data_IF_023399875997
#
_entry.id   IF_023399875997
#
_cell.length_a   1.000
_cell.length_b   1.000
_cell.length_c   1.000
_cell.angle_alpha   90.00
_cell.angle_beta   90.00
_cell.angle_gamma   90.00
#
_symmetry.space_group_name_H-M   'P 1'
#
loop_
_entity.id
_entity.type
_entity.pdbx_description
1 polymer ?
#
# COMPACT_ATOMS: atom_id res chain seq x y z
N UNK A 1 -5.12 -21.28 36.93
CA UNK A 1 -3.89 -20.42 36.45
C UNK A 1 -3.38 -20.59 35.13
N UNK A 2 -4.17 -20.50 34.40
CA UNK A 2 -3.57 -20.95 33.05
C UNK A 2 -2.35 -20.36 32.69
N UNK A 3 -1.43 -20.62 32.90
CA UNK A 3 -0.16 -19.61 32.13
C UNK A 3 -0.54 -19.32 30.99
N UNK A 4 -0.22 -17.68 30.73
CA UNK A 4 -0.55 -16.80 30.07
C UNK A 4 0.52 -16.56 29.10
N UNK A 5 1.19 -17.73 28.46
CA UNK A 5 1.91 -17.82 27.77
C UNK A 5 1.11 -18.51 25.98
N UNK A 6 0.39 -18.01 25.08
CA UNK A 6 0.30 -18.34 23.72
C UNK A 6 0.90 -17.09 22.80
N UNK A 7 2.02 -16.66 23.06
CA UNK A 7 2.69 -15.85 22.16
C UNK A 7 3.68 -16.47 21.22
N UNK A 8 3.22 -17.34 20.36
CA UNK A 8 3.41 -18.15 19.10
C UNK A 8 2.73 -18.90 18.04
N UNK A 9 2.48 -18.70 17.20
CA UNK A 9 2.21 -19.57 16.24
C UNK A 9 1.63 -21.18 16.46
N UNK A 10 2.89 -21.66 16.91
CA UNK A 10 3.27 -23.15 17.50
C UNK A 10 2.16 -23.42 18.71
N UNK A 11 2.30 -22.64 19.82
CA UNK A 11 1.43 -22.54 20.64
C UNK A 11 -0.24 -22.42 20.76
N UNK A 12 -0.36 -21.98 19.65
CA UNK A 12 -1.98 -21.64 18.71
C UNK A 12 -2.27 -23.18 18.32
N UNK A 13 -1.11 -23.24 17.60
CA UNK A 13 -1.39 -24.73 16.37
C UNK A 13 -2.08 -25.93 18.02
N UNK A 14 -1.04 -25.97 18.78
CA UNK A 14 -0.98 -26.61 19.83
C UNK A 14 -2.64 -26.78 20.31
N UNK A 15 -2.80 -25.16 20.86
CA UNK A 15 -4.04 -25.61 21.62
C UNK A 15 -5.02 -25.49 20.78
N UNK A 16 -5.06 -25.55 19.68
CA UNK A 16 -6.19 -26.01 18.41
C UNK A 16 -6.45 -27.00 18.48
N UNK A 17 -5.33 -28.19 18.54
CA UNK A 17 -5.85 -29.50 18.05
C UNK A 17 -5.71 -29.85 19.41
N UNK A 18 -5.84 -29.49 20.56
CA UNK A 18 -6.23 -30.21 22.03
C UNK A 18 -7.54 -29.51 22.45
N UNK A 19 -8.00 -29.04 22.23
CA UNK A 19 -9.17 -27.95 22.83
C UNK A 19 -10.17 -28.10 21.54
N UNK A 20 -11.62 -27.68 21.82
CA UNK A 20 -12.95 -27.08 20.74
C UNK A 20 -12.64 -25.19 20.90
N UNK A 21 -12.54 -24.81 19.38
CA UNK A 21 -12.26 -22.90 19.86
C UNK A 21 -13.68 -22.67 20.52
N UNK A 22 -13.72 -21.99 21.59
CA UNK A 22 -14.81 -21.51 22.03
C UNK A 22 -14.76 -19.97 22.15
N UNK A 23 -15.43 -19.22 21.56
CA UNK A 23 -15.58 -17.96 21.84
C UNK A 23 -14.99 -16.52 22.75
N UNK A 24 -14.61 -17.58 24.43
CA UNK A 24 -13.99 -17.37 25.28
C UNK A 24 -12.50 -16.67 25.01
N UNK A 25 -12.19 -18.57 24.23
CA UNK A 25 -10.95 -18.46 24.46
C UNK A 25 -9.81 -17.19 23.78
N UNK A 26 -10.70 -17.50 22.19
CA UNK A 26 -10.56 -16.67 21.88
C UNK A 26 -10.58 -14.70 21.23
N UNK A 27 -11.43 -14.94 22.20
CA UNK A 27 -11.48 -13.40 22.85
C UNK A 27 -10.09 -13.03 23.84
N UNK A 28 -9.75 -13.97 24.82
CA UNK A 28 -9.10 -13.94 25.59
C UNK A 28 -7.79 -13.91 24.66
N UNK A 29 -7.64 -14.92 23.52
CA UNK A 29 -6.23 -14.27 22.50
C UNK A 29 -6.49 -12.99 22.00
N UNK A 30 -7.52 -12.71 21.52
CA UNK A 30 -7.31 -11.37 20.64
C UNK A 30 -6.73 -10.43 21.70
N UNK A 31 -7.58 -10.72 23.07
CA UNK A 31 -6.86 -9.55 23.81
C UNK A 31 -5.14 -9.73 23.86
N UNK A 32 -4.71 -10.68 24.11
CA UNK A 32 -3.53 -11.33 24.82
C UNK A 32 -2.49 -10.66 23.18
N UNK A 33 -3.03 -10.78 21.85
CA UNK A 33 -2.09 -10.58 21.10
C UNK A 33 -2.31 -9.29 20.82
N UNK A 34 -3.34 -8.27 21.49
CA UNK A 34 -3.08 -7.08 21.27
C UNK A 34 -2.17 -6.19 22.10
N UNK A 35 -1.78 -6.79 23.69
CA UNK A 35 -0.94 -6.49 24.35
C UNK A 35 0.21 -6.40 24.12
N UNK A 36 0.09 -7.84 23.74
CA UNK A 36 1.66 -7.97 22.72
C UNK A 36 2.25 -7.33 21.68
N UNK A 37 1.39 -6.61 21.10
CA UNK A 37 2.01 -5.97 19.95
C UNK A 37 2.01 -4.60 20.15
N UNK A 38 1.23 -4.04 21.45
CA UNK A 38 1.93 -2.97 22.37
C UNK A 38 3.38 -2.96 22.76
N UNK A 39 3.57 -4.24 23.85
CA UNK A 39 4.56 -4.50 24.19
C UNK A 39 5.84 -4.50 23.36
N UNK A 40 5.60 -4.66 22.34
CA UNK A 40 6.38 -4.92 20.85
C UNK A 40 7.34 -3.32 20.45
N UNK A 41 5.97 -3.16 20.33
CA UNK A 41 6.05 -1.37 19.75
C UNK A 41 6.88 -0.54 20.60
N UNK A 42 6.05 -1.29 22.10
CA UNK A 42 6.93 0.01 23.77
C UNK A 42 8.41 -0.34 23.53
N UNK A 43 8.82 -1.70 22.77
CA UNK A 43 10.30 -2.18 22.53
C UNK A 43 11.20 -1.43 21.76
N UNK A 44 10.26 -0.99 20.71
CA UNK A 44 11.30 -0.68 19.55
C UNK A 44 11.25 -1.46 18.53
N UNK A 45 10.46 -2.36 18.58
CA UNK A 45 10.25 -3.35 17.45
C UNK A 45 10.12 -2.54 16.21
N UNK A 46 9.82 -3.30 14.83
CA UNK A 46 9.79 -2.34 13.65
C UNK A 46 8.59 -2.44 13.25
N UNK A 47 7.54 -1.47 12.61
CA UNK A 47 6.25 -1.34 12.40
C UNK A 47 5.86 -2.83 11.37
N UNK A 48 7.40 -3.31 11.00
CA UNK A 48 7.07 -4.10 9.55
C UNK A 48 7.33 -5.38 10.30
N UNK A 49 7.73 -5.74 11.74
CA UNK A 49 7.51 -6.74 12.65
C UNK A 49 6.44 -7.05 13.27
N UNK A 50 6.05 -6.18 13.53
CA UNK A 50 5.01 -6.03 14.46
C UNK A 50 3.25 -6.60 13.50
N UNK A 51 3.19 -6.22 11.90
CA UNK A 51 2.50 -6.58 11.09
C UNK A 51 2.50 -7.50 10.51
N UNK A 52 4.09 -8.42 10.62
CA UNK A 52 4.29 -9.47 10.30
C UNK A 52 3.63 -10.88 11.37
N UNK A 53 3.74 -10.10 12.79
CA UNK A 53 3.52 -11.02 14.17
C UNK A 53 2.26 -11.32 13.83
N UNK A 54 1.71 -10.01 13.93
CA UNK A 54 -0.23 -10.02 13.73
C UNK A 54 -0.92 -11.04 12.67
N UNK A 55 0.07 -10.55 11.24
CA UNK A 55 -0.56 -11.44 10.32
C UNK A 55 -0.51 -12.87 10.49
N UNK A 56 1.00 -13.57 10.99
CA UNK A 56 0.95 -14.90 11.44
C UNK A 56 0.24 -15.44 12.16
N UNK A 57 0.01 -14.20 13.70
CA UNK A 57 -1.35 -15.20 14.61
C UNK A 57 -2.55 -15.16 13.93
N UNK A 58 -2.82 -14.21 13.46
CA UNK A 58 -4.34 -14.60 12.60
C UNK A 58 -4.19 -15.77 11.82
N UNK A 59 -3.37 -15.64 10.77
CA UNK A 59 -3.48 -16.96 9.70
C UNK A 59 -3.54 -18.00 10.42
N UNK A 60 -2.78 -18.53 11.81
CA UNK A 60 -2.96 -19.69 12.54
C UNK A 60 -4.43 -19.90 13.27
N UNK A 61 -4.98 -18.22 13.46
CA UNK A 61 -6.40 -18.85 14.31
C UNK A 61 -7.27 -18.95 13.73
N UNK A 62 -7.29 -18.46 11.95
CA UNK A 62 -8.01 -18.51 11.12
C UNK A 62 -8.09 -19.89 10.05
N UNK A 63 -6.69 -20.20 10.50
CA UNK A 63 -6.92 -22.06 10.02
C UNK A 63 -7.22 -22.82 11.03
N UNK A 64 -7.15 -22.97 11.90
CA UNK A 64 -7.24 -23.45 12.97
C UNK A 64 -9.20 -23.21 13.08
N UNK A 65 -9.97 -22.54 13.00
CA UNK A 65 -11.90 -22.30 12.46
C UNK A 65 -11.97 -22.69 11.82
N UNK A 66 -11.36 -22.25 10.46
CA UNK A 66 -11.47 -22.94 9.22
C UNK A 66 -11.74 -24.61 9.19
N UNK A 67 -10.76 -25.18 9.76
CA UNK A 67 -10.65 -26.69 10.30
C UNK A 67 -12.17 -27.32 10.98
N UNK A 68 -12.33 -26.40 11.66
CA UNK A 68 -13.04 -27.45 12.91
C UNK A 68 -14.57 -26.98 12.82
N UNK A 69 -14.44 -25.59 11.05
CA UNK A 69 -15.99 -25.35 10.84
C UNK A 69 -16.40 -25.46 9.76
N UNK A 70 -15.66 -25.92 8.66
CA UNK A 70 -15.71 -25.98 7.20
C UNK A 70 -14.84 -27.63 6.71
N UNK A 71 -15.89 -28.77 6.58
CA UNK A 71 -15.45 -29.55 5.89
C UNK A 71 -15.60 -29.92 4.34
N UNK A 72 -15.80 -29.00 3.59
CA UNK A 72 -16.09 -28.93 2.17
C UNK A 72 -14.12 -29.04 1.76
N UNK A 73 -13.79 -30.24 1.12
CA UNK A 73 -12.44 -29.58 0.94
C UNK A 73 -12.20 -28.65 -0.54
N UNK A 74 -13.27 -28.39 -1.45
CA UNK A 74 -13.34 -28.20 -2.40
C UNK A 74 -13.13 -26.42 -2.29
N UNK A 75 -13.41 -25.95 -0.94
CA UNK A 75 -13.74 -24.50 -0.68
C UNK A 75 -12.44 -23.87 -0.73
N UNK A 76 -11.54 -22.90 -1.06
CA UNK A 76 -10.59 -22.11 -0.49
C UNK A 76 -10.55 -20.64 0.54
N UNK A 77 -10.06 -20.34 1.54
CA UNK A 77 -10.15 -19.46 2.29
C UNK A 77 -9.12 -18.53 1.77
N UNK A 78 -9.01 -17.74 1.52
CA UNK A 78 -7.97 -16.34 0.39
C UNK A 78 -8.33 -15.16 2.19
N UNK A 79 -6.88 -14.98 2.37
CA UNK A 79 -6.83 -13.09 2.88
C UNK A 79 -6.56 -12.09 1.18
N UNK A 80 -7.66 -10.94 1.09
CA UNK A 80 -7.05 -10.19 0.52
C UNK A 80 -6.77 -9.01 1.10
N UNK A 81 -6.70 -8.22 -0.22
CA UNK A 81 -5.87 -6.27 0.14
C UNK A 81 -5.12 -6.61 0.96
N UNK A 82 -4.57 -5.26 2.35
CA UNK A 82 -3.89 -5.47 3.14
C UNK A 82 -3.45 -6.56 3.57
N UNK A 83 -4.39 -7.25 4.21
CA UNK A 83 -4.29 -8.52 4.54
C UNK A 83 -3.73 -9.77 3.89
N UNK A 84 -3.86 -9.67 2.56
CA UNK A 84 -3.18 -10.45 1.68
C UNK A 84 -1.99 -10.15 1.15
N UNK A 85 -1.44 -8.94 1.42
CA UNK A 85 -0.20 -8.44 1.00
C UNK A 85 0.48 -9.21 2.71
N UNK A 86 0.17 -9.14 3.25
CA UNK A 86 0.71 -9.73 4.71
C UNK A 86 0.86 -8.52 5.62
N UNK A 87 0.43 -7.16 5.24
CA UNK A 87 0.25 -5.60 5.75
C UNK A 87 -0.30 -5.51 6.85
N UNK A 88 -1.13 -6.44 7.71
CA UNK A 88 -2.16 -6.41 8.84
C UNK A 88 -1.56 -5.54 9.89
N UNK A 89 -1.40 -4.38 9.91
CA UNK A 89 -1.33 -3.55 11.47
C UNK A 89 -2.36 -4.21 12.25
N UNK A 90 -2.00 -3.15 13.51
CA UNK A 90 -2.69 -3.55 14.83
C UNK A 90 -4.71 -3.70 14.59
N UNK A 91 -4.85 -2.17 14.23
CA UNK A 91 -5.92 -1.76 14.14
C UNK A 91 -6.76 -2.24 12.38
N UNK A 92 -5.96 -2.49 12.01
CA UNK A 92 -6.49 -3.33 10.12
C UNK A 92 -7.22 -4.60 10.34
N UNK A 93 -8.56 -4.34 9.57
CA UNK A 93 -9.81 -4.83 9.06
C UNK A 93 -8.71 -6.37 8.70
N UNK A 94 -9.29 -7.70 8.74
CA UNK A 94 -9.01 -8.89 8.49
C UNK A 94 -9.80 -9.39 6.95
N UNK A 95 -9.63 -8.56 5.70
CA UNK A 95 -10.56 -9.11 4.74
C UNK A 95 -10.21 -10.15 3.95
N UNK A 96 -11.39 -10.95 3.84
CA UNK A 96 -11.02 -12.34 3.79
C UNK A 96 -12.31 -12.90 2.10
N UNK A 97 -11.86 -13.78 1.31
CA UNK A 97 -12.14 -14.10 0.13
C UNK A 97 -12.54 -15.66 0.65
N UNK A 98 -13.67 -16.20 0.47
CA UNK A 98 -14.15 -17.82 0.81
C UNK A 98 -14.68 -18.28 -1.11
N UNK A 99 -13.87 -18.66 -1.39
CA UNK A 99 -13.65 -19.15 -3.00
C UNK A 99 -13.94 -20.50 -3.00
N UNK A 100 -15.01 -20.44 -4.46
CA UNK A 100 -15.41 -21.81 -4.49
C UNK A 100 -15.15 -22.11 -6.31
N UNK A 101 -15.37 -23.12 -6.75
CA UNK A 101 -14.89 -23.51 -8.18
C UNK A 101 -16.96 -23.41 -8.89
N UNK A 102 -17.41 -23.48 -8.13
CA UNK A 102 -18.61 -23.68 -8.69
C UNK A 102 -19.94 -23.46 -7.78
N UNK A 103 -21.09 -22.76 -8.20
CA UNK A 103 -22.27 -22.02 -6.99
C UNK A 103 -22.63 -23.35 -6.13
N UNK A 104 -22.47 -24.45 -7.02
CA UNK A 104 -23.06 -26.14 -6.46
C UNK A 104 -22.62 -26.11 -4.70
N UNK A 105 -21.21 -26.35 -4.99
CA UNK A 105 -20.23 -26.04 -3.89
C UNK A 105 -20.78 -24.77 -2.98
N UNK A 106 -21.03 -23.71 -2.96
CA UNK A 106 -21.35 -22.44 -2.13
C UNK A 106 -22.80 -23.51 -1.26
N UNK A 107 -23.30 -23.94 -2.18
CA UNK A 107 -24.57 -23.93 -2.01
C UNK A 107 -25.18 -25.28 -0.66
N UNK A 108 -23.84 -26.18 -1.06
CA UNK A 108 -24.18 -27.22 -0.18
C UNK A 108 -23.28 -26.67 0.84
N UNK A 109 -22.65 -26.03 0.78
CA UNK A 109 -21.82 -25.24 2.11
C UNK A 109 -21.88 -24.30 3.26
N UNK A 110 -23.51 -23.43 2.68
CA UNK A 110 -24.02 -22.44 2.98
C UNK A 110 -24.41 -22.61 4.50
N UNK A 111 -24.76 -23.98 5.35
CA UNK A 111 -24.07 -23.88 6.65
C UNK A 111 -22.95 -23.70 7.67
N UNK A 112 -22.30 -24.58 6.77
CA UNK A 112 -20.79 -24.64 7.94
C UNK A 112 -19.75 -23.09 6.92
N UNK A 113 -20.48 -22.08 6.16
CA UNK A 113 -19.67 -21.06 5.75
C UNK A 113 -20.69 -19.59 6.89
N UNK A 114 -21.24 -20.11 6.82
CA UNK A 114 -22.55 -18.98 8.15
C UNK A 114 -21.53 -19.89 9.29
N UNK A 115 -21.79 -20.76 9.78
CA UNK A 115 -20.99 -21.06 11.29
C UNK A 115 -19.59 -20.20 11.44
N UNK A 116 -18.90 -20.58 10.13
CA UNK A 116 -17.48 -20.27 10.23
C UNK A 116 -17.34 -18.59 10.35
N UNK A 117 -18.13 -17.62 9.70
CA UNK A 117 -18.22 -16.22 9.78
C UNK A 117 -18.94 -15.88 10.66
N UNK A 118 -20.14 -16.64 11.52
CA UNK A 118 -20.35 -16.07 12.83
C UNK A 118 -19.79 -16.51 13.76
N UNK A 119 -18.78 -17.22 13.76
CA UNK A 119 -17.41 -17.48 15.03
C UNK A 119 -16.63 -16.52 14.66
N UNK A 120 -16.47 -15.88 13.89
CA UNK A 120 -15.40 -15.09 13.78
C UNK A 120 -15.82 -13.55 14.18
N UNK A 121 -17.07 -13.22 14.19
CA UNK A 121 -17.53 -12.35 14.57
C UNK A 121 -17.79 -12.12 15.86
N UNK A 122 -18.40 -13.48 16.54
CA UNK A 122 -18.62 -13.84 18.01
C UNK A 122 -17.28 -13.57 18.69
N UNK A 123 -15.95 -13.69 18.26
CA UNK A 123 -14.93 -13.80 18.83
C UNK A 123 -14.32 -12.19 18.99
N UNK A 124 -15.30 -11.36 17.94
CA UNK A 124 -15.01 -9.80 18.24
C UNK A 124 -14.07 -9.60 17.15
N UNK A 125 -13.32 -9.96 16.15
CA UNK A 125 -13.00 -9.91 15.23
C UNK A 125 -13.29 -9.23 14.12
N UNK A 126 -12.91 -7.81 13.40
CA UNK A 126 -13.83 -6.77 12.52
C UNK A 126 -12.90 -7.66 10.63
N UNK A 127 -13.89 -8.40 10.49
CA UNK A 127 -13.64 -9.04 9.54
C UNK A 127 -14.90 -8.86 8.06
N UNK A 128 -13.76 -8.19 6.75
CA UNK A 128 -14.57 -7.94 5.52
C UNK A 128 -14.76 -9.61 5.06
N UNK A 129 -16.14 -9.74 4.62
CA UNK A 129 -15.48 -11.05 3.85
C UNK A 129 -16.73 -11.09 2.50
N UNK A 130 -16.14 -12.15 1.50
CA UNK A 130 -16.96 -12.22 0.59
C UNK A 130 -17.05 -13.44 0.14
N UNK A 131 -18.25 -14.52 -0.44
CA UNK A 131 -18.19 -15.55 -0.38
C UNK A 131 -18.71 -15.87 -1.77
N UNK A 132 -17.37 -16.41 -3.03
CA UNK A 132 -17.80 -15.97 -4.54
C UNK A 132 -17.22 -17.36 -4.94
N UNK A 133 -17.42 -17.67 -6.00
CA UNK A 133 -16.84 -18.57 -7.34
C UNK A 133 -16.03 -17.47 -7.63
N UNK A 134 -15.09 -18.24 -8.63
CA UNK A 134 -14.33 -17.81 -9.92
C UNK A 134 -14.85 -16.90 -10.54
N UNK A 135 -16.32 -17.30 -11.21
CA UNK A 135 -16.83 -16.40 -12.38
C UNK A 135 -17.57 -14.97 -12.07
N UNK A 136 -17.92 -15.43 -10.35
CA UNK A 136 -18.38 -14.32 -9.65
C UNK A 136 -17.40 -13.17 -9.34
N UNK A 137 -16.06 -13.34 -8.89
CA UNK A 137 -14.85 -12.85 -8.93
C UNK A 137 -14.58 -12.25 -10.11
N UNK A 138 -14.89 -12.69 -11.60
CA UNK A 138 -14.44 -12.28 -12.25
C UNK A 138 -15.67 -11.14 -13.02
N UNK A 139 -16.65 -11.56 -12.44
CA UNK A 139 -17.93 -10.82 -12.77
C UNK A 139 -18.03 -9.20 -11.58
N UNK A 140 -17.27 -9.27 -10.58
CA UNK A 140 -17.58 -7.97 -9.70
C UNK A 140 -16.25 -7.26 -9.88
N UNK A 141 -15.14 -8.15 -10.47
CA UNK A 141 -14.07 -7.22 -10.69
C UNK A 141 -14.20 -6.76 -12.17
N UNK A 142 -15.01 -7.22 -12.62
CA UNK A 142 -14.83 -6.50 -14.08
C UNK A 142 -15.94 -4.71 -14.03
N UNK A 143 -16.77 -4.46 -12.74
CA UNK A 143 -17.73 -3.62 -12.56
C UNK A 143 -17.30 -2.81 -11.93
N UNK A 144 -15.98 -3.20 -10.61
CA UNK A 144 -15.40 -2.22 -9.56
C UNK A 144 -13.76 -2.62 -9.78
N UNK A 145 -13.26 -1.56 -9.93
CA UNK A 145 -11.76 -1.16 -9.67
C UNK A 145 -11.41 -1.24 -8.20
N UNK A 146 -12.24 -1.33 -7.19
CA UNK A 146 -11.51 -1.80 -6.15
C UNK A 146 -11.57 -3.26 -5.73
N UNK A 147 -12.68 -3.85 -6.47
CA UNK A 147 -12.71 -5.19 -6.66
C UNK A 147 -11.48 -6.24 -6.78
N UNK A 148 -11.33 -5.22 -8.37
CA UNK A 148 -10.17 -5.96 -9.32
C UNK A 148 -8.87 -5.91 -8.35
N UNK A 149 -8.87 -4.35 -7.66
CA UNK A 149 -7.62 -4.42 -6.94
C UNK A 149 -7.61 -5.19 -5.62
N UNK A 150 -8.43 -5.57 -4.80
CA UNK A 150 -8.08 -6.13 -3.91
C UNK A 150 -7.91 -7.99 -3.98
N UNK A 151 -8.43 -7.85 -5.33
CA UNK A 151 -8.25 -9.74 -5.64
C UNK A 151 -6.83 -9.58 -6.46
N UNK A 152 -6.07 -8.50 -6.98
CA UNK A 152 -4.58 -8.74 -7.68
C UNK A 152 -3.57 -8.72 -6.16
N UNK A 153 -4.59 -9.16 -4.93
CA UNK A 153 -3.68 -8.93 -3.86
C UNK A 153 -4.23 -10.04 -2.88
N UNK A 154 -4.31 -11.35 -3.37
CA UNK A 154 -4.80 -12.54 -2.45
C UNK A 154 -3.53 -13.43 -2.43
N UNK A 155 -3.63 -14.22 -1.22
CA UNK A 155 -3.13 -15.10 -0.79
C UNK A 155 -3.77 -16.00 -0.06
N UNK A 156 -3.10 -17.19 -0.39
CA UNK A 156 -4.19 -18.66 -0.23
C UNK A 156 -3.24 -18.50 1.72
N UNK A 157 -4.86 -19.06 2.32
CA UNK A 157 -4.71 -19.31 3.94
C UNK A 157 -4.69 -21.02 4.07
N UNK A 158 -5.83 -21.25 3.10
CA UNK A 158 -6.18 -22.84 3.68
C UNK A 158 -6.99 -23.21 2.69
N UNK A 159 -7.00 -24.43 2.51
CA UNK A 159 -8.16 -25.45 1.67
C UNK A 159 -7.61 -25.49 0.34
N UNK A 160 -8.70 -25.80 -0.72
CA UNK A 160 -8.24 -25.96 -1.80
C UNK A 160 -7.75 -24.80 -2.98
N UNK A 161 -6.07 -24.73 -3.32
CA UNK A 161 -5.67 -23.39 -3.51
C UNK A 161 -6.39 -23.04 -5.10
N UNK A 162 -6.81 -21.91 -5.19
CA UNK A 162 -7.40 -21.39 -6.47
C UNK A 162 -6.92 -19.96 -6.90
N UNK A 163 -6.09 -19.71 -6.47
CA UNK A 163 -5.16 -18.33 -6.41
C UNK A 163 -4.60 -18.06 -7.63
N UNK A 164 -3.71 -19.24 -8.52
CA UNK A 164 -3.39 -19.17 -9.91
C UNK A 164 -4.33 -19.29 -11.14
N UNK A 165 -5.80 -20.14 -10.37
CA UNK A 165 -7.03 -19.67 -11.61
C UNK A 165 -7.48 -18.62 -11.56
N UNK A 166 -7.29 -17.97 -10.15
CA UNK A 166 -7.81 -16.50 -10.36
C UNK A 166 -7.32 -15.16 -10.89
N UNK A 167 -5.59 -15.46 -10.61
CA UNK A 167 -4.88 -14.62 -11.42
C UNK A 167 -4.90 -14.44 -12.88
N UNK A 168 -5.03 -15.97 -13.56
CA UNK A 168 -5.16 -16.35 -15.03
C UNK A 168 -6.13 -15.74 -15.58
N UNK A 169 -7.17 -15.57 -14.73
CA UNK A 169 -8.69 -14.77 -15.22
C UNK A 169 -8.98 -13.57 -15.10
N UNK A 170 -8.10 -12.60 -13.87
CA UNK A 170 -8.00 -11.73 -14.04
C UNK A 170 -6.89 -10.79 -14.65
N UNK A 171 -6.10 -11.55 -15.36
CA UNK A 171 -4.84 -11.29 -15.99
C UNK A 171 -5.40 -9.99 -17.39
N UNK A 172 -4.49 -8.88 -17.16
CA UNK A 172 -4.71 -7.76 -17.69
C UNK A 172 -4.86 -7.82 -19.38
N UNK A 173 -4.73 -9.14 -19.91
CA UNK A 173 -5.49 -9.80 -21.26
C UNK A 173 -6.56 -9.97 -21.06
N UNK A 174 -6.88 -10.07 -20.18
CA UNK A 174 -8.92 -10.70 -20.22
C UNK A 174 -9.59 -9.74 -19.32
N UNK A 175 -9.24 -8.83 -18.20
CA UNK A 175 -9.62 -7.74 -17.73
C UNK A 175 -8.67 -6.66 -17.61
N UNK A 176 -9.56 -5.44 -17.40
CA UNK A 176 -8.52 -3.90 -16.95
C UNK A 176 -7.11 -4.25 -17.45
N UNK A 177 -7.68 -3.83 -18.96
CA UNK A 177 -5.78 -3.93 -19.51
C UNK A 177 -5.35 -2.69 -19.02
N UNK A 178 -3.80 -2.65 -18.73
CA UNK A 178 -3.15 -1.64 -18.11
C UNK A 178 -3.39 -0.52 -18.24
N UNK A 179 -3.60 0.36 -19.29
CA UNK A 179 -4.21 1.20 -19.91
C UNK A 179 -5.44 2.03 -19.33
N UNK A 180 -6.24 0.49 -18.84
CA UNK A 180 -7.75 0.99 -18.43
C UNK A 180 -7.60 1.27 -17.12
N UNK A 181 -7.05 0.06 -15.95
CA UNK A 181 -6.47 0.22 -14.75
C UNK A 181 -5.62 1.25 -14.57
N UNK A 182 -4.78 1.69 -15.35
CA UNK A 182 -3.88 3.13 -15.08
C UNK A 182 -4.99 4.22 -15.13
N UNK A 183 -5.81 4.79 -16.01
CA UNK A 183 -6.95 5.18 -15.91
C UNK A 183 -7.84 5.33 -14.55
N UNK A 184 -8.28 4.44 -14.52
CA UNK A 184 -9.25 4.60 -13.05
C UNK A 184 -8.84 4.44 -11.95
N UNK A 185 -7.08 4.18 -11.25
CA UNK A 185 -6.16 4.41 -10.49
C UNK A 185 -5.64 5.51 -10.33
N UNK A 186 -5.57 6.29 -11.62
CA UNK A 186 -5.87 7.98 -11.79
C UNK A 186 -6.85 8.37 -11.08
N UNK A 187 -7.86 8.32 -11.59
CA UNK A 187 -9.21 9.10 -11.10
C UNK A 187 -9.53 8.65 -9.50
N UNK A 188 -9.25 7.91 -9.18
CA UNK A 188 -9.46 7.10 -7.59
C UNK A 188 -8.58 7.94 -7.25
N UNK A 189 -7.26 8.21 -7.08
CA UNK A 189 -5.82 8.81 -6.55
C UNK A 189 -6.65 10.41 -6.86
N UNK A 190 -6.95 10.35 -8.06
CA UNK A 190 -7.34 12.44 -7.77
C UNK A 190 -8.63 12.67 -6.81
N UNK A 191 -9.45 11.83 -7.26
CA UNK A 191 -10.94 12.27 -6.44
C UNK A 191 -10.45 11.82 -4.82
N UNK A 192 -9.73 11.08 -4.28
CA UNK A 192 -9.24 10.59 -3.10
C UNK A 192 -7.80 12.05 -2.54
N UNK A 193 -7.34 12.58 -3.77
CA UNK A 193 -6.05 13.63 -2.99
C UNK A 193 -7.58 15.04 -2.67
N UNK A 194 -8.13 14.92 -3.56
CA UNK A 194 -9.67 16.03 -3.72
C UNK A 194 -10.42 15.97 -2.67
N UNK A 195 -10.57 14.85 -1.61
CA UNK A 195 -11.39 14.55 -0.60
C UNK A 195 -10.61 15.00 0.94
N UNK A 196 -9.72 14.07 0.77
CA UNK A 196 -8.58 14.28 1.95
C UNK A 196 -7.57 15.44 1.96
N UNK A 197 -8.23 16.46 1.12
CA UNK A 197 -6.96 18.12 0.86
C UNK A 197 -5.83 18.07 -0.02
N UNK A 198 -5.78 18.48 -0.85
CA UNK A 198 -4.94 18.61 -1.72
C UNK A 198 -3.36 19.21 -1.04
N UNK A 199 -3.59 19.70 0.08
CA UNK A 199 -2.37 20.26 0.75
C UNK A 199 -1.80 19.36 1.53
N UNK A 200 -0.02 18.88 1.46
CA UNK A 200 0.40 17.88 2.11
C UNK A 200 0.45 18.69 3.84
N UNK A 201 0.62 19.95 4.00
CA UNK A 201 0.79 20.69 4.75
C UNK A 201 -0.92 20.87 6.06
N UNK A 202 -1.78 19.53 6.38
CA UNK A 202 -2.60 19.28 6.72
C UNK A 202 -1.66 19.47 8.39
N UNK A 203 -2.28 20.19 8.82
CA UNK A 203 -2.42 20.41 10.78
C UNK A 203 -2.53 18.96 11.11
N UNK A 204 -3.48 17.93 10.94
CA UNK A 204 -3.60 17.05 11.45
C UNK A 204 -4.06 15.98 10.03
N UNK A 205 -3.05 15.26 9.59
CA UNK A 205 -2.79 14.80 7.98
C UNK A 205 -3.64 13.25 8.43
N UNK A 206 -4.25 12.89 7.22
CA UNK A 206 -4.35 11.39 6.99
C UNK A 206 -3.33 10.69 6.49
N UNK A 207 -2.52 9.58 7.29
CA UNK A 207 -1.51 9.21 7.10
C UNK A 207 -1.71 8.22 5.90
N UNK A 208 -3.02 7.60 5.83
CA UNK A 208 -3.00 6.02 4.30
C UNK A 208 -3.66 7.30 3.20
N UNK A 209 -4.46 7.80 3.05
CA UNK A 209 -5.12 8.78 2.44
C UNK A 209 -4.76 10.26 1.82
N UNK A 210 -4.03 11.08 2.41
CA UNK A 210 -3.71 12.43 2.26
C UNK A 210 -2.53 11.97 0.92
N UNK A 211 -2.46 13.32 0.26
CA UNK A 211 -1.78 12.88 -0.77
C UNK A 211 0.05 12.42 -0.14
N UNK A 212 1.02 11.92 -0.75
CA UNK A 212 1.90 11.38 -0.02
C UNK A 212 2.06 10.14 1.06
N UNK A 213 0.56 9.91 1.26
CA UNK A 213 0.15 8.69 2.02
C UNK A 213 0.55 7.55 1.68
N UNK A 214 0.39 6.31 2.68
CA UNK A 214 0.97 5.37 2.22
C UNK A 214 -0.10 4.77 0.77
N UNK A 215 -1.20 5.08 0.40
CA UNK A 215 -2.23 4.75 -0.72
C UNK A 215 -1.65 5.57 -1.59
N UNK A 216 -0.99 6.52 -1.59
CA UNK A 216 -0.68 6.57 -3.29
C UNK A 216 1.26 5.53 -3.53
N UNK A 217 1.84 5.27 -2.66
CA UNK A 217 2.63 3.88 -2.62
C UNK A 217 1.96 2.75 -3.07
N UNK A 218 0.69 2.30 -2.68
CA UNK A 218 0.32 1.25 -3.00
C UNK A 218 -0.36 1.09 -4.31
N UNK A 219 -0.99 2.34 -5.12
CA UNK A 219 -1.70 3.13 -6.56
C UNK A 219 -0.32 2.48 -7.70
N UNK A 220 0.63 3.29 -6.95
CA UNK A 220 2.22 2.73 -7.99
C UNK A 220 2.56 1.55 -8.14
N UNK A 221 2.57 0.55 -6.65
CA UNK A 221 2.61 -0.82 -6.78
C UNK A 221 1.83 -1.58 -8.02
N UNK A 222 0.36 -1.19 -7.71
CA UNK A 222 -0.57 -1.92 -7.94
C UNK A 222 -0.68 -1.78 -9.97
N UNK A 223 -0.53 -0.39 -9.77
CA UNK A 223 -0.40 -0.24 -11.82
C UNK A 223 1.12 -0.92 -11.95
N UNK A 224 2.29 -0.88 -11.19
CA UNK A 224 3.16 -1.81 -11.57
C UNK A 224 2.82 -2.97 -11.85
N UNK A 225 2.57 -3.75 -10.66
CA UNK A 225 2.32 -5.28 -10.91
C UNK A 225 1.43 -5.22 -11.93
N UNK A 226 0.33 -4.69 -12.40
CA UNK A 226 -0.44 -4.70 -13.63
C UNK A 226 0.39 -4.14 -14.80
N UNK A 227 1.02 -3.85 -14.84
CA UNK A 227 1.61 -3.50 -16.36
C UNK A 227 2.66 -4.22 -16.52
N UNK A 228 3.94 -4.60 -15.90
CA UNK A 228 5.32 -4.88 -15.64
C UNK A 228 5.06 -6.87 -15.01
N UNK A 229 3.81 -6.71 -13.95
CA UNK A 229 4.14 -8.20 -13.23
C UNK A 229 4.61 -8.08 -12.10
N UNK A 230 5.39 -7.08 -11.63
CA UNK A 230 6.15 -6.90 -10.41
C UNK A 230 5.91 -7.53 -9.62
N UNK A 231 6.27 -7.84 -7.96
CA UNK A 231 5.63 -7.95 -6.73
C UNK A 231 6.36 -6.53 -6.05
N UNK A 232 7.18 -5.76 -5.83
CA UNK A 232 7.84 -4.78 -4.97
C UNK A 232 8.53 -3.91 -5.59
N UNK A 233 9.01 -2.67 -4.54
CA UNK A 233 9.73 -1.69 -5.22
C UNK A 233 10.54 -1.81 -5.13
N UNK A 234 11.53 -2.86 -4.94
CA UNK A 234 12.99 -3.62 -5.43
C UNK A 234 13.37 -4.06 -7.59
N UNK A 235 11.53 -4.44 -7.62
CA UNK A 235 11.41 -4.63 -8.59
C UNK A 235 11.62 -3.67 -9.53
N UNK A 236 10.46 -2.49 -9.15
CA UNK A 236 10.59 -2.08 -10.03
C UNK A 236 11.75 -0.76 -9.74
N UNK A 237 12.78 -0.68 -9.12
CA UNK A 237 13.80 -0.13 -9.02
C UNK A 237 15.17 -1.03 -10.41
N UNK A 238 14.97 -2.38 -9.99
CA UNK A 238 15.48 -2.66 -11.46
C UNK A 238 15.13 -2.66 -13.09
N UNK A 239 13.80 -2.06 -12.89
CA UNK A 239 13.27 -1.16 -14.62
C UNK A 239 13.59 -0.02 -14.63
N UNK A 240 14.85 0.36 -13.99
CA UNK A 240 14.97 2.00 -13.92
C UNK A 240 14.31 2.77 -13.59
N UNK A 241 12.80 2.52 -13.17
CA UNK A 241 11.78 3.56 -12.12
C UNK A 241 12.64 4.48 -11.18
N UNK A 242 13.49 3.66 -10.37
CA UNK A 242 14.27 4.47 -9.29
C UNK A 242 15.37 4.26 -9.40
N UNK A 243 16.32 5.23 -9.12
CA UNK A 243 17.98 4.81 -8.70
C UNK A 243 17.77 4.64 -7.06
N UNK A 244 18.82 3.73 -6.34
CA UNK A 244 19.37 3.67 -5.19
C UNK A 244 19.16 4.25 -4.46
N UNK A 245 18.83 5.41 -4.18
CA UNK A 245 18.86 6.72 -2.99
C UNK A 245 17.36 7.04 -3.29
N UNK A 246 16.48 6.94 -4.61
CA UNK A 246 15.39 7.04 -4.29
C UNK A 246 14.50 6.08 -3.58
N UNK A 247 14.93 4.66 -3.78
CA UNK A 247 14.43 3.80 -3.38
C UNK A 247 14.57 3.54 -1.87
N UNK A 248 15.46 4.19 -1.64
CA UNK A 248 15.94 3.91 0.15
C UNK A 248 15.47 5.64 0.48
N UNK A 249 15.22 6.09 -0.03
CA UNK A 249 14.23 6.98 0.72
C UNK A 249 12.53 6.80 0.75
N UNK A 250 12.26 6.09 -0.10
CA UNK A 250 10.66 5.49 -0.41
C UNK A 250 10.74 4.50 1.38
N UNK A 251 11.47 3.38 0.94
CA UNK A 251 11.47 2.68 2.21
C UNK A 251 11.73 3.26 3.83
N UNK A 252 12.39 4.42 3.85
CA UNK A 252 12.53 5.15 4.42
C UNK A 252 11.27 5.51 5.40
N UNK A 253 10.97 6.67 4.45
CA UNK A 253 9.55 7.17 4.14
C UNK A 253 8.33 6.24 4.82
N UNK A 254 8.09 5.12 3.66
CA UNK A 254 7.23 4.32 4.23
C UNK A 254 7.07 3.47 5.08
N UNK A 255 8.62 3.15 6.06
CA UNK A 255 8.88 3.09 7.08
C UNK A 255 8.47 4.15 8.29
N UNK A 256 8.98 5.36 8.15
CA UNK A 256 8.23 6.40 9.18
C UNK A 256 6.51 6.37 8.73
N UNK A 257 5.96 6.39 7.94
CA UNK A 257 4.14 5.83 8.11
C UNK A 257 4.21 4.59 8.32
N UNK A 258 4.04 3.97 8.41
CA UNK A 258 4.03 2.50 8.94
C UNK A 258 4.08 2.64 10.63
N UNK A 259 5.40 3.39 11.37
CA UNK A 259 5.53 3.52 12.54
C UNK A 259 4.28 4.54 12.86
N UNK A 260 4.29 5.05 12.49
CA UNK A 260 3.02 6.48 12.62
C UNK A 260 1.84 5.65 12.44
N UNK A 261 1.30 5.20 12.02
CA UNK A 261 0.09 4.30 11.33
C UNK A 261 0.05 3.11 12.58
N UNK A 262 1.01 2.30 12.69
CA UNK A 262 1.19 1.49 14.11
C UNK A 262 0.90 1.92 15.43
N UNK A 263 1.14 3.18 15.81
CA UNK A 263 1.53 3.84 17.12
C UNK A 263 -0.04 4.31 16.99
N UNK A 264 -0.80 4.95 15.90
CA UNK A 264 -1.71 5.54 16.31
C UNK A 264 -3.34 4.61 16.33
N UNK A 265 -2.58 3.03 15.40
CA UNK A 265 -3.78 2.05 16.15
C UNK A 265 -3.40 1.87 17.63
N UNK A 266 -2.05 1.38 18.12
CA UNK A 266 -2.22 1.20 19.50
C UNK A 266 -2.84 2.18 20.48
N UNK A 267 -2.37 3.27 20.02
CA UNK A 267 -3.04 4.65 20.93
C UNK A 267 -4.60 5.13 21.50
N UNK A 268 -4.86 4.50 20.17
CA UNK A 268 -6.49 4.93 19.98
C UNK A 268 -7.34 3.81 20.24
N UNK A 269 -6.41 2.61 20.12
CA UNK A 269 -7.50 1.00 19.95
C UNK A 269 -8.62 0.51 19.24
N UNK A 270 -8.20 1.50 17.97
CA UNK A 270 -8.99 1.55 17.16
C UNK A 270 -8.52 1.56 15.95
N UNK A 271 -8.79 1.59 14.83
CA UNK A 271 -8.74 2.40 13.46
C UNK A 271 -8.68 3.63 13.13
N UNK A 272 -7.88 3.90 13.25
CA UNK A 272 -7.83 5.73 13.27
C UNK A 272 -5.71 6.15 12.47
N UNK A 273 -6.31 6.34 11.28
CA UNK A 273 -6.02 6.86 10.21
C UNK A 273 -4.98 8.38 10.41
N UNK A 274 -5.83 9.22 11.22
CA UNK A 274 -5.88 10.53 11.13
C UNK A 274 -4.75 10.83 12.46
N UNK A 275 -3.67 11.30 12.15
CA UNK A 275 -2.52 12.02 13.04
C UNK A 275 -2.99 13.43 13.70
N UNK A 276 -4.00 13.12 14.46
CA UNK A 276 -4.11 14.13 15.40
C UNK A 276 -3.18 14.97 16.34
N UNK A 277 -3.60 16.10 16.81
CA UNK A 277 -2.27 16.77 17.31
C UNK A 277 -2.29 15.99 18.95
N UNK A 278 -2.92 15.48 19.64
CA UNK A 278 -2.80 14.35 20.85
C UNK A 278 -1.74 13.72 20.66
N UNK A 279 -2.08 13.08 19.56
CA UNK A 279 -1.19 11.61 19.04
C UNK A 279 -0.03 12.03 18.44
N UNK A 280 -0.11 13.36 17.74
CA UNK A 280 1.23 13.76 17.23
C UNK A 280 2.65 14.16 18.84
N UNK A 281 1.62 14.80 19.16
CA UNK A 281 2.51 15.01 20.48
C UNK A 281 3.39 13.73 21.53
N UNK A 282 2.55 12.26 21.70
CA UNK A 282 2.84 11.48 22.20
C UNK A 282 3.73 10.59 21.10
N UNK A 283 3.41 10.59 20.14
CA UNK A 283 4.26 9.70 19.20
C UNK A 283 5.80 10.69 19.08
N UNK A 284 5.57 11.70 19.02
CA UNK A 284 6.64 12.72 19.02
C UNK A 284 7.86 12.68 19.84
N UNK A 285 7.21 11.99 21.49
CA UNK A 285 7.78 11.25 22.63
C UNK A 285 8.41 10.41 22.21
N UNK A 286 7.30 9.35 22.29
CA UNK A 286 7.94 7.42 22.16
C UNK A 286 9.22 7.49 21.25
N UNK A 287 9.44 8.37 19.87
CA UNK A 287 9.84 8.75 19.01
C UNK A 287 11.13 9.21 19.75
N UNK A 288 11.74 9.80 20.59
CA UNK A 288 12.58 10.30 21.25
C UNK A 288 13.05 11.46 20.93
N UNK A 289 12.10 12.25 20.49
CA UNK A 289 12.41 13.55 20.42
C UNK A 289 11.82 14.24 21.70
N UNK A 290 12.69 15.32 21.79
CA UNK A 290 12.89 16.24 23.00
C UNK A 290 12.89 17.52 22.70
N UNK A 291 12.39 18.35 23.53
CA UNK A 291 12.13 20.06 23.24
C UNK A 291 13.63 20.43 23.39
N UNK A 292 13.67 21.47 22.72
CA UNK A 292 15.10 22.02 22.53
C UNK A 292 14.55 23.50 22.50
N UNK A 293 16.28 24.78 23.26
CA UNK A 293 15.79 26.33 23.40
C UNK A 293 14.68 26.88 21.54
N UNK A 294 15.12 26.15 20.78
CA UNK A 294 14.64 26.28 19.33
C UNK A 294 13.89 25.96 18.50
N UNK A 295 13.13 24.81 18.94
CA UNK A 295 12.06 23.26 18.58
C UNK A 295 11.17 22.58 19.82
N UNK A 296 10.20 22.68 19.44
CA UNK A 296 9.48 21.90 20.67
C UNK A 296 9.51 19.89 19.37
N UNK A 297 9.46 19.14 20.68
CA UNK A 297 9.32 17.82 20.01
C UNK A 297 8.56 17.56 19.01
N UNK A 298 7.39 17.85 19.22
CA UNK A 298 6.43 17.61 18.02
C UNK A 298 6.30 18.48 16.91
N UNK A 299 6.89 19.71 16.93
CA UNK A 299 7.45 20.10 15.86
C UNK A 299 8.83 19.54 14.74
N UNK A 300 9.62 19.23 15.73
CA UNK A 300 10.61 18.15 15.42
C UNK A 300 10.39 16.91 14.07
N UNK A 301 9.16 16.04 15.48
CA UNK A 301 8.69 14.89 14.57
C UNK A 301 8.09 15.33 13.44
N UNK A 302 6.94 16.54 13.01
CA UNK A 302 6.19 17.02 11.87
C UNK A 302 6.50 17.36 10.85
N UNK A 303 8.13 17.72 11.60
CA UNK A 303 9.40 18.31 10.23
C UNK A 303 9.94 17.03 9.38
N UNK A 304 10.29 16.02 10.36
CA UNK A 304 10.64 14.67 9.75
C UNK A 304 9.67 14.08 9.09
N UNK A 305 7.82 14.28 9.65
CA UNK A 305 7.19 13.51 8.59
C UNK A 305 6.85 14.34 7.75
N UNK A 306 6.63 15.53 7.91
CA UNK A 306 6.68 16.58 6.28
C UNK A 306 7.13 16.31 5.06
N UNK A 307 8.61 16.67 5.94
CA UNK A 307 9.61 15.26 4.46
C UNK A 307 9.91 14.69 4.11
N UNK A 308 9.09 13.38 4.30
CA UNK A 308 9.13 12.06 4.32
C UNK A 308 7.70 12.06 3.26
N UNK A 309 6.90 12.60 3.84
CA UNK A 309 5.14 13.00 2.68
C UNK A 309 5.55 14.08 1.54
N UNK A 310 6.35 14.56 2.01
CA UNK A 310 6.94 15.65 0.22
C UNK A 310 7.58 14.88 -0.88
N UNK A 311 9.19 14.06 -0.05
CA UNK A 311 9.33 12.86 -0.97
C UNK A 311 8.68 11.75 -1.46
N UNK A 312 7.90 11.58 -0.55
CA UNK A 312 6.79 10.49 -1.22
C UNK A 312 5.68 10.71 -2.20
N UNK A 313 5.39 12.06 -2.02
CA UNK A 313 4.43 12.40 -3.26
C UNK A 313 5.18 12.98 -4.47
N UNK A 314 6.55 13.51 -4.21
CA UNK A 314 6.64 13.99 -5.27
C UNK A 314 7.19 12.55 -6.50
N UNK A 315 7.94 11.13 -5.70
CA UNK A 315 8.19 10.34 -6.17
C UNK A 315 7.14 9.66 -6.62
N UNK A 316 5.74 9.96 -6.45
CA UNK A 316 4.30 9.30 -6.59
C UNK A 316 3.97 10.18 -8.10
N UNK A 317 4.41 11.33 -7.90
CA UNK A 317 3.87 11.73 -9.47
C UNK A 317 5.12 11.98 -10.45
N UNK A 318 6.46 11.76 -9.90
CA UNK A 318 6.90 10.80 -11.03
C UNK A 318 7.21 9.64 -11.52
N UNK A 319 6.69 8.98 -10.69
CA UNK A 319 6.00 7.48 -11.10
C UNK A 319 5.24 8.17 -12.36
N UNK A 320 4.13 7.95 -11.65
CA UNK A 320 2.66 8.04 -12.51
C UNK A 320 2.67 8.62 -13.71
N UNK A 321 4.02 9.91 -13.57
CA UNK A 321 3.65 10.28 -15.23
C UNK A 321 4.82 9.37 -16.21
N UNK A 322 5.97 8.58 -15.31
CA UNK A 322 6.63 7.45 -16.22
C UNK A 322 5.74 6.52 -16.58
N UNK A 323 4.69 6.16 -15.62
CA UNK A 323 3.81 5.21 -16.04
C UNK A 323 2.62 5.25 -17.39
N UNK A 324 2.37 6.40 -17.00
CA UNK A 324 1.49 7.45 -17.94
C UNK A 324 2.06 7.47 -19.35
N UNK A 325 3.53 7.90 -19.19
CA UNK A 325 4.43 7.76 -20.61
C UNK A 325 4.57 6.34 -21.32
N UNK A 326 4.48 5.58 -20.85
CA UNK A 326 5.18 3.82 -21.19
C UNK A 326 3.38 3.09 -21.40
N UNK A 327 1.89 3.43 -20.94
CA UNK A 327 1.20 3.12 -20.86
C UNK A 327 0.49 3.34 -21.49
N UNK A 328 0.52 5.07 -22.03
CA UNK A 328 -0.73 5.19 -22.48
C UNK A 328 0.33 5.95 -24.06
N UNK A 329 1.65 5.92 -24.12
CA UNK A 329 2.18 6.45 -25.68
C UNK A 329 2.15 4.60 -26.30
N UNK A 330 1.63 4.80 -27.67
CA UNK A 330 1.98 3.75 -27.77
C UNK A 330 3.11 4.06 -28.81
N UNK A 331 3.74 2.56 -29.37
CA UNK A 331 5.16 2.74 -30.32
C UNK A 331 5.00 3.96 -31.29
N UNK A 332 4.48 4.91 -31.29
CA UNK A 332 4.14 6.08 -32.39
C UNK A 332 5.22 7.25 -32.43
N UNK A 333 6.04 7.43 -33.50
CA UNK A 333 7.02 8.30 -33.57
C UNK A 333 8.10 8.99 -32.40
N UNK A 334 8.85 8.48 -32.00
CA UNK A 334 9.62 9.05 -31.03
C UNK A 334 10.46 10.03 -31.39
N UNK A 335 9.88 11.12 -32.86
CA UNK A 335 10.26 11.98 -33.04
C UNK A 335 10.37 13.81 -32.21
N UNK A 336 12.09 13.64 -31.91
CA UNK A 336 12.15 14.93 -31.10
C UNK A 336 12.04 16.01 -32.09
N UNK A 337 11.36 17.19 -31.11
CA UNK A 337 11.91 18.76 -32.42
C UNK A 337 12.72 19.74 -31.39
N UNK A 338 14.17 19.67 -31.73
CA UNK A 338 14.57 20.29 -30.75
C UNK A 338 14.36 21.60 -30.89
N UNK A 339 14.26 21.91 -29.45
CA UNK A 339 13.77 24.28 -29.09
C UNK A 339 15.14 24.52 -29.41
N UNK A 340 16.45 23.85 -28.73
CA UNK A 340 17.60 24.80 -28.74
C UNK A 340 18.77 23.39 -28.73
N UNK A 341 19.91 24.52 -28.17
CA UNK A 341 21.47 23.42 -27.84
C UNK A 341 21.17 22.24 -27.26
N UNK A 342 20.04 22.95 -25.82
CA UNK A 342 20.13 22.39 -24.11
C UNK A 342 18.95 21.53 -24.56
N UNK A 343 17.96 21.80 -25.30
CA UNK A 343 16.53 21.47 -24.87
C UNK A 343 15.47 20.85 -26.31
N UNK A 344 15.14 19.72 -25.36
CA UNK A 344 14.41 19.28 -27.19
C UNK A 344 12.42 19.28 -26.84
N UNK A 345 11.62 18.34 -27.31
CA UNK A 345 10.39 18.28 -27.20
C UNK A 345 10.11 16.88 -27.56
N UNK A 346 9.81 16.04 -26.75
CA UNK A 346 9.50 14.60 -27.49
C UNK A 346 7.99 14.31 -26.30
N UNK A 347 6.91 13.96 -27.11
CA UNK A 347 5.78 13.89 -26.88
C UNK A 347 4.94 14.75 -25.85
N UNK A 348 5.20 16.10 -26.61
CA UNK A 348 4.99 17.35 -25.89
C UNK A 348 5.40 17.63 -24.47
N UNK A 349 6.81 16.74 -23.96
CA UNK A 349 7.26 16.94 -22.78
C UNK A 349 8.78 17.70 -22.80
N UNK A 350 9.08 18.50 -22.24
CA UNK A 350 10.01 19.21 -22.78
C UNK A 350 11.62 18.21 -21.38
N UNK A 351 12.62 17.87 -22.57
CA UNK A 351 13.93 16.86 -22.56
C UNK A 351 15.09 17.74 -22.47
N UNK A 352 15.55 17.67 -21.42
CA UNK A 352 17.72 18.15 -22.08
C UNK A 352 17.64 17.07 -23.26
N UNK A 353 19.02 18.06 -24.65
CA UNK A 353 19.03 17.21 -24.96
C UNK A 353 20.38 15.86 -24.52
N UNK A 354 20.95 15.81 -23.51
CA UNK A 354 21.86 15.29 -22.70
C UNK A 354 22.00 15.03 -21.46
N UNK A 355 22.57 14.59 -20.48
CA UNK A 355 22.87 13.93 -19.22
C UNK A 355 23.47 15.07 -18.36
N UNK A 356 24.32 16.49 -19.05
CA UNK A 356 25.29 17.18 -19.01
C UNK A 356 25.04 18.41 -19.17
N UNK A 357 23.79 18.80 -19.77
CA UNK A 357 23.24 20.19 -20.06
C UNK A 357 23.18 20.77 -18.77
N UNK A 358 22.81 20.25 -17.49
CA UNK A 358 22.97 21.26 -16.20
C UNK A 358 24.30 21.26 -15.94
N UNK A 359 25.53 20.54 -15.94
CA UNK A 359 26.98 20.64 -15.85
C UNK A 359 27.28 21.68 -16.70
N UNK A 360 27.50 21.54 -17.86
CA UNK A 360 27.84 22.60 -18.93
C UNK A 360 26.73 24.08 -19.03
N UNK A 361 25.90 23.95 -18.22
CA UNK A 361 24.86 25.15 -18.72
C UNK A 361 24.16 25.01 -17.12
N UNK A 362 24.77 25.70 -15.89
CA UNK A 362 23.65 25.72 -14.95
C UNK A 362 22.31 26.69 -15.04
N UNK A 363 22.58 27.66 -15.61
CA UNK A 363 21.35 28.85 -15.96
C UNK A 363 20.58 27.62 -16.60
N UNK A 364 20.18 26.34 -17.52
CA UNK A 364 19.65 26.18 -17.85
C UNK A 364 18.48 25.39 -16.84
N UNK A 365 18.91 25.20 -15.55
CA UNK A 365 18.12 25.09 -15.02
C UNK A 365 16.55 26.12 -14.55
N UNK A 366 17.11 27.23 -14.67
CA UNK A 366 16.33 27.97 -14.54
C UNK A 366 15.37 28.46 -16.11
N UNK A 367 15.93 28.57 -16.97
CA UNK A 367 15.79 28.03 -18.55
C UNK A 367 14.69 27.31 -18.75
N UNK A 368 14.36 26.34 -18.02
CA UNK A 368 13.71 25.20 -18.19
C UNK A 368 11.91 26.05 -17.54
N UNK A 369 11.77 26.66 -16.97
CA UNK A 369 11.03 27.16 -16.68
C UNK A 369 10.52 28.70 -17.93
N UNK A 370 11.15 29.07 -18.00
CA UNK A 370 11.04 29.93 -19.22
C UNK A 370 10.69 29.40 -20.61
N UNK A 371 11.48 28.07 -20.86
CA UNK A 371 10.91 27.36 -21.99
C UNK A 371 9.38 26.93 -21.73
N UNK A 372 8.77 26.57 -20.26
CA UNK A 372 7.53 25.99 -20.14
C UNK A 372 7.03 27.04 -20.42
N UNK A 373 6.79 28.34 -19.94
CA UNK A 373 6.08 29.36 -19.64
C UNK A 373 5.87 30.40 -21.26
N UNK A 374 6.89 29.73 -22.19
CA UNK A 374 6.89 30.53 -23.94
C UNK A 374 6.38 29.62 -24.64
N UNK A 375 6.36 28.00 -24.25
CA UNK A 375 5.94 27.03 -25.24
C UNK A 375 4.73 26.25 -24.48
N UNK A 376 3.69 27.24 -23.08
CA UNK A 376 2.69 26.87 -22.64
C UNK A 376 1.45 25.70 -23.50
N UNK A 377 1.46 25.96 -24.81
CA UNK A 377 0.17 25.44 -25.59
C UNK A 377 0.33 24.30 -26.17
N UNK A 378 2.27 23.83 -26.41
CA UNK A 378 2.60 22.63 -26.72
C UNK A 378 3.24 22.07 -26.14
N UNK A 379 3.86 22.62 -24.91
CA UNK A 379 4.46 21.29 -24.07
C UNK A 379 3.93 21.30 -22.49
N UNK A 380 3.14 20.25 -22.52
CA UNK A 380 2.47 19.84 -21.35
C UNK A 380 3.23 19.27 -19.71
N UNK A 381 4.09 19.56 -19.74
CA UNK A 381 5.27 19.38 -18.72
C UNK A 381 6.91 18.83 -19.38
N UNK A 382 7.68 18.52 -18.18
CA UNK A 382 9.02 18.29 -18.34
C UNK A 382 8.99 16.66 -17.98
N UNK A 383 9.74 16.16 -18.78
CA UNK A 383 10.04 14.52 -18.45
C UNK A 383 10.90 14.32 -17.38
N UNK A 384 10.01 13.30 -16.77
CA UNK A 384 10.50 12.62 -15.31
C UNK A 384 12.41 12.25 -15.49
N UNK A 385 12.84 12.08 -16.55
CA UNK A 385 14.29 11.95 -16.57
C UNK A 385 14.94 13.52 -16.63
N UNK A 386 14.29 13.91 -17.26
CA UNK A 386 14.75 16.06 -17.22
C UNK A 386 14.73 16.32 -15.51
N UNK A 387 13.71 16.57 -15.22
CA UNK A 387 13.04 16.46 -13.73
C UNK A 387 14.50 15.59 -12.45
N UNK A 388 14.67 14.55 -12.91
CA UNK A 388 15.45 13.89 -12.05
C UNK A 388 16.84 13.88 -12.25
N UNK A 389 17.32 15.00 -13.14
CA UNK A 389 18.34 16.00 -13.40
C UNK A 389 18.62 16.86 -13.09
N UNK A 390 17.29 17.45 -13.01
CA UNK A 390 17.42 19.43 -12.49
C UNK A 390 17.95 19.31 -11.20
N UNK A 391 17.19 17.54 -10.27
CA UNK A 391 17.55 17.79 -8.70
C UNK A 391 18.50 17.58 -8.32
N UNK A 392 19.46 16.50 -9.37
CA UNK A 392 20.79 16.12 -8.83
C UNK A 392 21.64 17.20 -8.99
N UNK A 393 21.24 18.28 -9.87
CA UNK A 393 22.08 19.61 -9.92
C UNK A 393 21.59 20.95 -9.37
N UNK A 394 20.86 20.84 -8.38
CA UNK A 394 19.70 22.06 -8.35
C UNK A 394 21.53 22.79 -7.33
N UNK A 395 21.92 22.19 -6.30
CA UNK A 395 22.85 22.65 -5.99
C UNK A 395 23.74 23.92 -6.88
N UNK A 396 23.82 23.83 -8.10
CA UNK A 396 24.71 24.42 -8.83
C UNK A 396 24.14 25.84 -9.17
N UNK A 397 23.17 26.14 -8.70
CA UNK A 397 22.76 27.36 -8.79
C UNK A 397 21.89 28.01 -7.03
N UNK A 398 21.83 27.24 -6.12
CA UNK A 398 22.01 27.72 -4.66
C UNK A 398 22.98 29.01 -4.28
#
# INVERSE_FOLDING_TARGET
MIETAIFSSETLCQALSTQPLTTALVREYTNDLQAELQRMFSAGESAERISQYRCEIIDTLLRGIWQQTVHNDKLSLLAVGGYGRGELQPGSDIDLLILAGKDSQLRKSDAELRAFITLLWDMGLEVGQSVRTLAQCVSEARKDITVMTALMETRNLCGKSRVADLERLLSPRRLWSSKQFFNAKLEEQQQRHENFGESSYLLEPNIKESPGGLRDLQTIAWVAKRHYQVGSLEELAKLGFLDDRELETLISSRNLLWWIRTGLHLLSHRKDDQLLFDHQRELATLAGYQDSDHSLAVEAFMKTYYQAVMELRRLNEMFMQRLREEIMMRRGSNRTKRINDRFQVRKKQLEVVDDQVFNRHPEALIEVFLLLARHSETIQGVSAATIRLIRNHCYLID
#
